data_IF_114670707501
#
_entry.id   IF_114670707501
#
_cell.length_a   1.000
_cell.length_b   1.000
_cell.length_c   1.000
_cell.angle_alpha   90.00
_cell.angle_beta   90.00
_cell.angle_gamma   90.00
#
_symmetry.space_group_name_H-M   'P 1'
#
loop_
_entity.id
_entity.type
_entity.pdbx_description
1 polymer ?
#
# COMPACT_ATOMS: atom_id res chain seq x y z
N UNK A 1 -23.26 18.54 72.57
CA UNK A 1 -22.27 19.02 73.23
C UNK A 1 -21.21 18.77 73.63
N UNK A 2 -19.45 19.08 73.33
CA UNK A 2 -19.17 20.13 73.23
C UNK A 2 -18.36 20.16 71.68
N UNK A 3 -18.57 21.29 71.13
CA UNK A 3 -17.06 21.95 69.92
C UNK A 3 -15.90 22.63 70.64
N UNK A 4 -15.00 21.72 69.73
CA UNK A 4 -13.63 21.66 69.90
C UNK A 4 -12.61 21.30 69.32
N UNK A 5 -12.92 21.96 67.90
CA UNK A 5 -11.18 21.22 67.08
C UNK A 5 -11.22 22.14 65.93
N UNK A 6 -10.44 22.80 65.85
CA UNK A 6 -10.30 24.02 65.13
C UNK A 6 -9.78 23.07 63.33
N UNK A 7 -10.70 23.19 62.00
CA UNK A 7 -10.89 22.59 61.16
C UNK A 7 -9.32 23.10 60.58
N UNK A 8 -8.03 22.41 60.51
CA UNK A 8 -7.29 22.58 59.74
C UNK A 8 -7.73 22.95 58.38
N UNK A 9 -7.14 23.99 58.09
CA UNK A 9 -7.33 24.47 56.68
C UNK A 9 -6.10 23.64 55.91
N UNK A 10 -5.92 22.12 55.48
CA UNK A 10 -5.30 21.83 55.01
C UNK A 10 -5.97 21.39 53.59
N UNK A 11 -5.86 21.82 52.49
CA UNK A 11 -6.11 21.03 51.19
C UNK A 11 -5.26 20.11 51.81
N UNK A 12 -5.81 18.54 51.75
CA UNK A 12 -5.16 17.48 51.69
C UNK A 12 -5.02 17.04 50.54
N UNK A 13 -4.22 17.26 49.22
CA UNK A 13 -4.16 17.59 48.25
C UNK A 13 -3.04 16.21 48.05
N UNK A 14 -3.96 14.96 48.49
CA UNK A 14 -3.44 13.66 48.06
C UNK A 14 -2.83 13.66 46.90
N UNK A 15 -1.83 13.80 46.24
CA UNK A 15 -1.04 13.57 45.42
C UNK A 15 -1.26 11.87 44.78
N UNK A 16 -2.49 11.62 43.80
CA UNK A 16 -2.39 9.85 43.25
C UNK A 16 -1.57 10.25 42.23
N UNK A 17 -0.08 9.64 42.42
CA UNK A 17 0.51 9.23 41.41
C UNK A 17 0.49 7.89 41.06
N UNK A 18 -0.75 8.09 39.49
CA UNK A 18 -1.33 6.64 39.05
C UNK A 18 0.10 6.69 37.82
N UNK A 19 0.78 5.40 37.72
CA UNK A 19 1.56 5.38 36.58
C UNK A 19 0.84 4.62 35.73
N UNK A 20 0.11 5.27 34.71
CA UNK A 20 -0.42 4.60 33.34
C UNK A 20 0.75 4.45 32.13
N UNK A 21 0.61 3.28 31.40
CA UNK A 21 1.54 3.08 30.50
C UNK A 21 1.11 3.28 29.02
N UNK A 22 1.35 3.90 28.31
CA UNK A 22 0.28 3.95 27.05
C UNK A 22 1.30 3.05 25.93
N UNK A 23 -0.09 2.07 25.64
CA UNK A 23 0.60 1.48 24.40
C UNK A 23 0.94 1.85 22.80
N UNK A 24 1.77 1.21 22.25
CA UNK A 24 1.97 1.58 21.16
C UNK A 24 0.53 1.42 19.59
N UNK A 25 0.24 1.85 19.11
CA UNK A 25 -0.87 1.71 17.67
C UNK A 25 0.11 1.27 16.65
N UNK A 26 -1.29 0.40 15.96
CA UNK A 26 -0.51 -0.06 14.64
C UNK A 26 -0.78 0.25 13.63
N UNK A 27 -0.08 0.56 12.45
CA UNK A 27 0.02 0.57 11.42
C UNK A 27 -0.69 -0.15 10.26
N UNK A 28 -1.56 0.44 9.25
CA UNK A 28 -1.96 -0.50 8.01
C UNK A 28 -1.14 -0.06 7.04
N UNK A 29 -1.19 -0.65 5.54
CA UNK A 29 -0.32 -0.35 4.50
C UNK A 29 -1.65 -1.19 3.53
N UNK A 30 -1.73 -0.15 2.48
CA UNK A 30 -2.61 -0.91 1.21
C UNK A 30 -1.80 0.33 0.15
N UNK A 31 -2.07 -0.31 -1.18
CA UNK A 31 -1.13 -0.08 -1.79
C UNK A 31 -1.63 -0.94 -3.50
N UNK A 32 -1.04 0.02 -4.53
CA UNK A 32 -1.80 -0.68 -5.78
C UNK A 32 -0.13 -0.73 -7.30
N UNK A 33 0.66 -1.90 -7.67
CA UNK A 33 1.10 -1.82 -8.71
C UNK A 33 1.01 -2.81 -9.73
N UNK A 34 1.45 -1.84 -10.93
CA UNK A 34 0.82 -2.43 -12.64
C UNK A 34 1.91 -4.07 -12.34
N UNK A 35 1.25 -5.18 -12.71
CA UNK A 35 2.37 -5.95 -13.20
C UNK A 35 3.31 -5.99 -14.15
N UNK A 36 4.63 -6.36 -13.03
CA UNK A 36 5.92 -6.17 -13.93
C UNK A 36 7.15 -7.58 -14.10
N UNK A 37 5.82 -8.24 -13.76
CA UNK A 37 6.55 -10.21 -13.72
C UNK A 37 7.42 -10.28 -12.25
N UNK A 38 7.73 -9.53 -11.10
CA UNK A 38 8.65 -9.69 -10.39
C UNK A 38 8.08 -9.82 -9.01
N UNK A 39 8.74 -10.24 -7.81
CA UNK A 39 8.14 -9.99 -6.68
C UNK A 39 8.27 -9.23 -5.61
N UNK A 40 8.73 -7.84 -6.60
CA UNK A 40 8.77 -6.90 -5.71
C UNK A 40 7.70 -5.66 -5.95
N UNK A 41 7.51 -5.44 -4.58
CA UNK A 41 6.32 -4.41 -3.82
C UNK A 41 7.03 -3.12 -3.83
N UNK A 42 6.79 -1.98 -4.73
CA UNK A 42 7.67 -0.50 -4.44
C UNK A 42 7.02 0.21 -3.12
N UNK A 43 8.06 0.70 -2.26
CA UNK A 43 7.44 0.86 -0.74
C UNK A 43 6.67 2.57 -1.27
N UNK A 44 6.84 3.41 -2.43
CA UNK A 44 6.15 4.13 -3.15
C UNK A 44 5.02 4.05 -3.28
N UNK A 45 4.74 2.90 -3.72
CA UNK A 45 3.32 2.68 -4.09
C UNK A 45 2.60 2.07 -2.90
N UNK A 46 2.88 2.15 -1.47
CA UNK A 46 2.09 2.22 -0.09
C UNK A 46 1.90 3.48 0.27
N UNK A 47 0.10 3.54 0.80
CA UNK A 47 -0.06 4.39 1.82
C UNK A 47 -0.31 3.43 2.98
N UNK A 48 0.47 4.10 3.88
CA UNK A 48 0.68 3.92 5.04
C UNK A 48 0.28 4.85 6.34
N UNK A 49 -0.66 4.01 6.68
CA UNK A 49 -1.48 5.71 8.15
C UNK A 49 -1.83 4.37 9.22
N UNK A 50 -1.66 5.55 10.26
CA UNK A 50 -1.53 5.20 11.72
C UNK A 50 -3.29 5.42 12.02
N UNK A 51 -3.21 6.27 13.68
CA UNK A 51 -4.36 6.82 14.57
C UNK A 51 -4.78 7.78 14.12
N UNK A 52 -6.00 8.57 14.29
CA UNK A 52 -7.01 9.62 13.51
C UNK A 52 -6.06 10.42 12.18
N UNK A 53 -6.20 9.59 11.30
CA UNK A 53 -5.32 10.09 10.11
C UNK A 53 -4.28 10.59 10.03
N UNK A 54 -3.58 9.83 10.12
CA UNK A 54 -2.04 9.85 10.49
C UNK A 54 -1.56 8.92 9.27
N UNK A 55 -0.38 9.51 8.78
CA UNK A 55 0.06 9.17 7.58
C UNK A 55 1.63 9.03 7.64
N UNK A 56 1.96 7.59 6.71
CA UNK A 56 3.29 7.56 6.84
C UNK A 56 4.15 7.68 5.49
N UNK A 57 5.23 8.47 4.73
CA UNK A 57 5.98 7.89 4.08
C UNK A 57 6.55 6.67 3.60
N UNK A 58 6.54 5.89 2.71
CA UNK A 58 7.64 4.40 2.81
C UNK A 58 8.49 4.99 1.26
N UNK A 59 9.38 3.98 1.63
CA UNK A 59 10.52 3.40 0.90
C UNK A 59 11.24 2.79 0.82
N UNK A 60 12.14 2.01 -0.01
CA UNK A 60 12.63 0.93 -0.38
C UNK A 60 11.52 -0.12 -1.10
N UNK A 61 11.83 -1.48 -0.59
CA UNK A 61 10.54 -2.26 -0.94
C UNK A 61 10.14 -3.64 0.14
N UNK A 62 8.89 -4.40 -0.43
CA UNK A 62 8.45 -4.98 0.40
C UNK A 62 8.22 -6.53 -1.02
N UNK A 63 8.30 -7.46 -0.61
CA UNK A 63 7.68 -8.90 -1.21
C UNK A 63 6.90 -9.08 -1.24
N UNK A 64 5.97 -9.82 -2.57
CA UNK A 64 5.16 -9.93 -2.90
C UNK A 64 4.84 -11.69 -2.43
N UNK A 65 4.06 -12.45 -2.32
CA UNK A 65 4.15 -14.04 -2.35
C UNK A 65 4.42 -14.73 -3.71
N UNK A 66 3.75 -14.37 -4.86
CA UNK A 66 3.69 -14.64 -6.15
C UNK A 66 4.42 -13.17 -6.75
N UNK A 67 4.56 -13.39 -8.04
CA UNK A 67 4.28 -11.98 -9.00
C UNK A 67 3.19 -11.92 -9.52
N UNK A 68 2.08 -12.81 -9.45
CA UNK A 68 0.92 -12.76 -10.31
C UNK A 68 -0.03 -11.95 -9.92
N UNK A 69 -0.82 -11.03 -10.50
CA UNK A 69 -2.20 -10.46 -10.53
C UNK A 69 -3.04 -10.84 -9.45
N UNK A 70 -2.98 -10.01 -8.47
CA UNK A 70 -3.57 -10.51 -7.45
C UNK A 70 -4.34 -8.86 -6.84
N UNK A 71 -5.62 -9.51 -6.03
CA UNK A 71 -6.26 -8.61 -5.02
C UNK A 71 -6.18 -8.57 -3.70
N UNK A 72 -5.95 -7.39 -2.83
CA UNK A 72 -5.72 -7.21 -1.30
C UNK A 72 -4.98 -8.55 -0.85
N UNK A 73 -3.87 -8.47 -1.13
CA UNK A 73 -2.98 -9.81 -0.44
C UNK A 73 -2.20 -9.08 0.07
N UNK A 74 -1.86 -9.67 1.83
CA UNK A 74 -0.76 -9.57 2.22
C UNK A 74 1.01 -9.28 1.53
N UNK A 75 2.02 -8.57 1.94
CA UNK A 75 3.36 -8.46 1.45
C UNK A 75 3.97 -9.73 2.39
N UNK A 76 4.43 -10.65 1.43
CA UNK A 76 5.23 -11.68 2.43
C UNK A 76 6.38 -10.92 3.10
N UNK A 77 7.01 -9.96 2.65
CA UNK A 77 8.03 -9.45 3.70
C UNK A 77 7.49 -7.80 3.75
N UNK A 78 7.51 -7.36 4.84
CA UNK A 78 7.89 -5.51 4.93
C UNK A 78 9.41 -5.46 5.28
N UNK A 79 9.74 -6.10 5.50
CA UNK A 79 11.39 -6.21 5.99
C UNK A 79 12.92 -4.90 5.38
N UNK A 80 12.24 -4.97 4.04
CA UNK A 80 13.19 -3.75 2.97
C UNK A 80 12.04 -1.99 2.97
N UNK A 81 11.04 -2.49 3.47
CA UNK A 81 9.85 -1.10 3.99
C UNK A 81 10.90 -0.39 5.12
N UNK A 82 11.36 1.61 4.50
CA UNK A 82 11.22 2.41 5.75
C UNK A 82 10.03 3.31 5.74
N UNK A 83 9.60 3.78 7.48
CA UNK A 83 8.68 4.63 7.22
C UNK A 83 9.26 5.71 7.84
N UNK A 84 8.95 7.13 7.07
CA UNK A 84 8.84 8.09 7.59
C UNK A 84 7.47 9.09 8.43
N UNK A 85 7.49 9.42 9.67
CA UNK A 85 6.00 9.97 9.64
C UNK A 85 5.90 11.06 9.16
N UNK A 86 4.56 11.17 8.25
CA UNK A 86 4.16 12.87 7.76
C UNK A 86 3.31 13.57 8.97
N UNK A 87 3.71 15.12 9.02
CA UNK A 87 2.69 15.89 9.90
C UNK A 87 2.69 15.94 11.15
N UNK A 88 4.02 15.43 11.85
CA UNK A 88 4.38 15.22 12.87
C UNK A 88 3.92 13.93 13.69
N UNK A 89 3.23 12.98 12.86
CA UNK A 89 3.60 11.70 13.02
C UNK A 89 4.55 10.83 13.80
N UNK A 90 5.11 10.04 14.69
CA UNK A 90 6.10 9.57 14.92
C UNK A 90 6.35 8.01 15.26
N UNK A 91 7.13 7.71 14.52
CA UNK A 91 7.14 5.93 13.85
C UNK A 91 7.34 5.57 15.56
N UNK A 92 7.88 6.03 16.29
CA UNK A 92 7.83 5.37 18.15
C UNK A 92 6.97 5.45 18.28
N UNK A 93 5.60 5.48 17.88
CA UNK A 93 4.94 5.69 18.50
C UNK A 93 3.90 4.27 18.70
N UNK A 94 4.08 3.78 17.41
CA UNK A 94 3.62 2.60 16.61
C UNK A 94 4.34 1.39 16.52
N UNK A 95 3.57 0.31 16.62
CA UNK A 95 4.51 -1.32 16.43
C UNK A 95 5.30 -1.54 14.94
N UNK A 96 5.58 -2.06 14.88
CA UNK A 96 6.69 -1.75 13.38
C UNK A 96 5.33 -2.69 12.63
N UNK A 97 5.32 -2.33 11.22
CA UNK A 97 4.56 -2.28 10.01
C UNK A 97 4.06 -4.36 10.01
N UNK A 98 3.49 -5.15 10.07
CA UNK A 98 3.21 -6.48 10.22
C UNK A 98 2.44 -6.92 8.64
N UNK A 99 2.98 -7.73 8.13
CA UNK A 99 2.94 -8.44 6.66
C UNK A 99 1.11 -8.71 7.17
N UNK A 100 0.34 -9.03 7.79
CA UNK A 100 -0.61 -9.25 8.28
C UNK A 100 -1.65 -7.83 8.20
N UNK A 101 -1.33 -6.96 8.08
CA UNK A 101 -1.81 -5.53 8.28
C UNK A 101 -1.73 -4.71 6.82
N UNK A 102 -1.23 -5.70 5.97
CA UNK A 102 -1.19 -4.92 4.36
C UNK A 102 -2.14 -5.94 3.96
N UNK A 103 -2.42 -4.78 2.69
CA UNK A 103 -3.70 -5.33 1.49
C UNK A 103 -3.20 -4.65 0.58
N UNK A 104 -2.50 -5.37 -0.22
CA UNK A 104 -1.95 -4.88 -1.89
C UNK A 104 -2.35 -5.66 -3.09
N UNK A 105 -2.71 -4.81 -3.94
CA UNK A 105 -3.09 -5.30 -5.41
C UNK A 105 -2.31 -5.40 -6.42
N UNK A 106 -2.01 -6.25 -7.00
CA UNK A 106 -1.16 -6.21 -8.40
C UNK A 106 -2.28 -6.27 -9.44
N UNK A 107 -2.12 -5.20 -10.49
CA UNK A 107 -3.32 -4.84 -11.70
C UNK A 107 -2.83 -5.63 -12.57
N UNK A 108 -3.65 -6.15 -13.76
CA UNK A 108 -3.07 -6.48 -15.02
C UNK A 108 -2.09 -5.17 -15.59
N UNK A 109 -0.92 -5.93 -16.64
CA UNK A 109 -0.85 -4.74 -17.43
C UNK A 109 -1.36 -4.83 -18.51
N UNK A 110 -1.78 -3.74 -18.99
CA UNK A 110 -2.52 -3.40 -20.02
C UNK A 110 -1.56 -3.64 -21.89
N UNK A 111 -2.69 -4.21 -22.45
CA UNK A 111 -2.00 -5.13 -23.82
C UNK A 111 -3.26 -4.02 -24.97
N UNK A 112 -2.33 -3.14 -25.24
CA UNK A 112 -3.04 -2.25 -26.64
C UNK A 112 -3.17 -2.85 -28.06
N UNK A 113 -3.83 -3.34 -28.68
CA UNK A 113 -4.23 -3.74 -29.63
C UNK A 113 -4.14 -2.71 -30.73
N UNK A 114 -3.99 -2.16 -31.89
CA UNK A 114 -4.26 -1.74 -33.16
C UNK A 114 -4.21 -2.12 -34.10
N UNK A 115 -4.88 -1.63 -35.27
CA UNK A 115 -4.60 -2.03 -36.82
C UNK A 115 -5.11 -1.28 -37.55
N UNK A 116 -5.05 -1.53 -38.88
CA UNK A 116 -5.38 -0.99 -39.93
C UNK A 116 -5.87 -2.19 -41.35
N UNK A 117 -7.23 -1.57 -41.52
CA UNK A 117 -7.69 -2.62 -42.94
C UNK A 117 -8.09 -1.70 -44.14
N UNK A 118 -8.23 -2.28 -45.29
CA UNK A 118 -9.05 -1.44 -46.07
C UNK A 118 -10.23 -2.34 -46.33
N UNK A 119 -11.44 -1.69 -46.20
CA UNK A 119 -12.58 -2.59 -46.26
C UNK A 119 -12.56 -3.44 -47.49
N UNK A 120 -12.70 -4.71 -47.39
CA UNK A 120 -12.57 -5.63 -48.75
C UNK A 120 -14.28 -6.43 -48.67
N UNK A 121 -15.30 -5.90 -48.14
CA UNK A 121 -16.32 -6.38 -48.08
C UNK A 121 -16.60 -7.33 -46.98
N UNK A 122 -15.48 -7.99 -45.83
CA UNK A 122 -15.75 -8.66 -45.05
C UNK A 122 -15.87 -8.31 -43.64
N UNK A 123 -16.62 -8.85 -42.36
CA UNK A 123 -16.83 -8.47 -41.22
C UNK A 123 -15.49 -9.00 -40.34
N UNK A 124 -15.07 -9.41 -40.53
CA UNK A 124 -13.93 -9.89 -39.84
C UNK A 124 -12.36 -9.09 -40.33
N UNK A 125 -11.40 -9.14 -39.02
CA UNK A 125 -10.01 -8.45 -39.41
C UNK A 125 -9.17 -9.68 -39.04
N UNK A 126 -8.30 -9.36 -40.30
CA UNK A 126 -7.54 -10.63 -40.22
C UNK A 126 -6.41 -9.95 -39.06
N UNK A 127 -5.81 -10.98 -38.18
CA UNK A 127 -4.91 -10.81 -36.95
C UNK A 127 -3.25 -10.60 -37.42
N UNK A 128 -3.24 -10.69 -38.77
CA UNK A 128 -1.81 -10.53 -39.86
C UNK A 128 -2.06 -8.40 -39.71
N UNK A 129 -3.24 -8.04 -39.79
CA UNK A 129 -3.36 -6.37 -40.03
C UNK A 129 -3.81 -5.87 -38.61
N UNK A 130 -3.49 -6.70 -37.51
CA UNK A 130 -3.06 -6.31 -35.99
C UNK A 130 -1.99 -6.39 -35.31
N UNK A 131 -1.50 -5.46 -34.49
CA UNK A 131 -0.47 -5.14 -33.71
C UNK A 131 -0.89 -5.36 -32.37
N UNK A 132 -0.29 -5.97 -31.60
CA UNK A 132 -0.33 -5.88 -29.93
C UNK A 132 0.78 -5.60 -29.57
N UNK A 133 0.99 -4.49 -28.56
CA UNK A 133 1.59 -4.07 -28.22
C UNK A 133 1.47 -3.41 -26.39
N UNK A 134 2.58 -4.25 -25.73
CA UNK A 134 2.31 -4.31 -23.90
C UNK A 134 3.73 -3.01 -23.56
N UNK A 135 3.30 -2.13 -23.20
CA UNK A 135 4.44 -1.16 -22.45
C UNK A 135 4.40 -1.61 -21.06
N UNK A 136 6.01 -1.82 -21.17
CA UNK A 136 6.29 -2.10 -19.74
C UNK A 136 7.03 -0.71 -19.19
N UNK A 137 5.95 0.25 -18.38
CA UNK A 137 6.47 1.31 -18.21
C UNK A 137 8.33 1.52 -17.09
N UNK A 138 8.24 0.41 -16.49
CA UNK A 138 9.53 -0.06 -14.98
C UNK A 138 10.30 0.36 -16.32
N UNK A 139 10.77 -0.31 -17.65
CA UNK A 139 11.97 -0.15 -18.64
C UNK A 139 11.74 0.73 -19.65
N UNK A 140 10.75 1.17 -19.85
CA UNK A 140 10.07 2.48 -20.88
C UNK A 140 10.14 1.55 -22.27
N UNK A 141 9.97 0.20 -22.31
CA UNK A 141 10.10 -0.75 -23.14
C UNK A 141 8.93 -1.04 -23.88
N UNK A 142 8.30 -0.89 -25.57
CA UNK A 142 7.19 -1.73 -25.96
C UNK A 142 7.68 -2.73 -26.24
N UNK A 143 7.03 -3.73 -26.52
CA UNK A 143 7.10 -5.03 -26.87
C UNK A 143 5.90 -5.21 -27.99
N UNK A 144 6.25 -5.80 -29.22
CA UNK A 144 4.98 -5.82 -30.33
C UNK A 144 5.19 -7.67 -30.44
N UNK A 145 3.73 -7.82 -30.56
CA UNK A 145 3.35 -9.26 -30.83
C UNK A 145 2.87 -9.21 -32.06
N UNK A 146 2.85 -10.32 -32.73
CA UNK A 146 2.19 -10.54 -33.78
C UNK A 146 1.23 -11.55 -33.98
N UNK A 147 -0.21 -11.00 -33.81
CA UNK A 147 -1.52 -11.45 -33.88
C UNK A 147 -1.61 -12.84 -35.34
N UNK A 148 -2.23 -13.61 -34.23
CA UNK A 148 -2.15 -14.59 -35.74
C UNK A 148 -4.41 -15.45 -35.49
N UNK A 149 -4.73 -15.60 -36.72
CA UNK A 149 -6.07 -15.80 -36.41
C UNK A 149 -6.87 -14.48 -37.21
N UNK A 150 -8.17 -14.97 -37.21
CA UNK A 150 -9.21 -14.29 -37.95
C UNK A 150 -10.27 -13.88 -36.62
N UNK A 151 -10.67 -12.55 -36.73
CA UNK A 151 -11.44 -12.02 -35.58
C UNK A 151 -12.56 -11.85 -36.31
#
# INVERSE_FOLDING_TARGET
YMLGGTPLSGSNTATVTGTGTIGKADLSATGTQVYDGTTVFGGSNLTVTGVDGQSFSATGSGVLSTANVQTNQPLASVSGISLTGNGGAQTGNYNPLATSRTSVTVSPDPILVSGTMVYNGTTSMPGSDLSAQAYLASTNTSYTFALTGNG
#
